data_IF_305138365148
#
_entry.id   IF_305138365148
#
_cell.length_a   1.000
_cell.length_b   1.000
_cell.length_c   1.000
_cell.angle_alpha   90.00
_cell.angle_beta   90.00
_cell.angle_gamma   90.00
#
_symmetry.space_group_name_H-M   'P 1'
#
loop_
_entity.id
_entity.type
_entity.pdbx_description
1 polymer ?
#
# COMPACT_ATOMS: atom_id res chain seq x y z
N UNK A 1 -1.01 4.13 24.64
CA UNK A 1 -1.50 5.27 24.59
C UNK A 1 -3.05 5.36 24.26
N UNK A 2 -3.85 6.69 25.06
CA UNK A 2 -5.16 6.63 24.21
C UNK A 2 -5.10 7.10 22.92
N UNK A 3 -5.97 7.24 22.17
CA UNK A 3 -6.41 7.42 21.12
C UNK A 3 -6.06 9.07 21.08
N UNK A 4 -6.73 9.70 21.73
CA UNK A 4 -6.78 10.96 22.04
C UNK A 4 -5.28 11.89 21.64
N UNK A 5 -4.02 11.09 22.54
CA UNK A 5 -2.95 11.26 22.63
C UNK A 5 -2.53 11.03 21.80
N UNK A 6 -2.56 9.97 20.79
CA UNK A 6 -2.19 9.55 19.46
C UNK A 6 -2.55 10.89 18.87
N UNK A 7 -3.85 11.12 18.47
CA UNK A 7 -4.47 12.64 17.69
C UNK A 7 -3.31 13.62 18.00
N UNK A 8 -3.64 14.07 19.40
CA UNK A 8 -2.84 14.93 19.51
C UNK A 8 -1.38 15.32 19.16
N UNK A 9 -0.81 14.16 19.54
CA UNK A 9 0.74 14.03 18.71
C UNK A 9 0.69 14.28 17.75
N UNK A 10 0.14 13.84 16.94
CA UNK A 10 -0.61 13.78 14.76
C UNK A 10 -0.28 15.35 15.06
N UNK A 11 -1.61 16.16 15.38
CA UNK A 11 -2.04 17.49 15.31
C UNK A 11 -0.82 18.33 15.57
N UNK A 12 -0.13 18.19 16.73
CA UNK A 12 1.02 18.40 16.82
C UNK A 12 2.52 18.93 15.67
N UNK A 13 2.36 17.51 15.52
CA UNK A 13 3.60 17.92 14.56
C UNK A 13 2.95 17.58 12.76
N UNK A 14 1.74 17.33 12.58
CA UNK A 14 1.37 17.41 11.14
C UNK A 14 0.49 18.84 10.94
N UNK A 15 1.31 20.04 9.96
CA UNK A 15 0.63 21.18 10.40
C UNK A 15 -0.23 21.47 9.33
N UNK A 16 0.67 21.08 7.68
CA UNK A 16 0.16 21.01 6.47
C UNK A 16 -0.59 19.85 5.87
N UNK A 17 -1.90 19.78 5.39
CA UNK A 17 -1.83 18.36 4.32
C UNK A 17 -0.86 17.80 3.81
N UNK A 18 -0.68 16.31 3.75
CA UNK A 18 -0.24 15.81 3.16
C UNK A 18 0.67 14.73 3.84
N UNK A 19 1.68 14.17 3.30
CA UNK A 19 2.82 13.02 4.42
C UNK A 19 3.77 13.87 4.76
N UNK A 20 4.00 13.38 6.06
CA UNK A 20 5.06 14.08 6.70
C UNK A 20 6.08 12.53 7.32
N UNK A 21 7.46 12.67 6.88
CA UNK A 21 8.44 11.70 7.29
C UNK A 21 8.39 12.12 9.07
N UNK A 22 8.57 10.58 9.32
CA UNK A 22 9.26 10.65 11.46
C UNK A 22 10.26 10.74 11.56
N UNK A 23 11.20 10.20 10.11
CA UNK A 23 12.39 10.34 10.49
C UNK A 23 12.52 8.83 10.69
N UNK A 24 11.54 7.63 11.30
CA UNK A 24 11.75 6.01 11.00
C UNK A 24 11.65 5.74 9.63
N UNK A 25 12.26 4.99 9.16
CA UNK A 25 12.49 4.35 7.99
C UNK A 25 11.22 3.59 7.43
N UNK A 26 10.37 4.00 6.71
CA UNK A 26 9.03 3.40 5.80
C UNK A 26 7.65 4.27 7.02
N UNK A 27 7.84 5.29 8.01
CA UNK A 27 7.24 5.32 8.80
C UNK A 27 6.65 7.01 8.44
N UNK A 28 5.47 7.20 8.02
CA UNK A 28 5.06 8.87 7.97
C UNK A 28 3.75 9.11 8.34
N UNK A 29 3.48 10.42 8.99
CA UNK A 29 2.18 10.27 9.39
C UNK A 29 1.67 11.40 8.44
N UNK A 30 0.45 11.15 8.06
CA UNK A 30 -0.58 11.80 7.15
C UNK A 30 -1.58 12.74 7.87
N UNK A 31 -2.19 14.10 7.20
CA UNK A 31 -3.04 14.89 7.19
C UNK A 31 -3.73 15.21 6.25
N UNK A 32 -5.05 15.29 6.33
CA UNK A 32 -6.30 15.69 5.04
C UNK A 32 -7.23 16.66 5.93
N UNK A 33 -7.55 17.69 5.25
CA UNK A 33 -8.52 18.87 5.93
C UNK A 33 -9.68 18.74 4.40
N UNK A 34 -9.30 18.79 3.65
CA UNK A 34 -9.91 19.05 2.22
C UNK A 34 -10.23 17.58 1.76
N UNK A 35 -11.38 17.89 1.42
CA UNK A 35 -12.11 16.00 0.81
C UNK A 35 -10.79 16.12 -0.64
N UNK A 36 -10.34 15.09 -0.95
CA UNK A 36 -9.65 14.27 -2.18
C UNK A 36 -10.55 13.46 -2.34
N UNK A 37 -10.65 13.39 -3.76
CA UNK A 37 -11.72 12.11 -4.46
C UNK A 37 -10.83 11.23 -4.31
N UNK A 38 -11.32 9.64 -4.73
CA UNK A 38 -10.51 8.64 -4.93
C UNK A 38 -10.29 8.81 -6.38
N UNK A 39 -8.38 8.39 -6.37
CA UNK A 39 -7.65 8.96 -7.59
C UNK A 39 -6.61 7.64 -7.54
N UNK A 40 -5.88 7.24 -9.21
CA UNK A 40 -5.45 6.35 -8.94
C UNK A 40 -4.12 6.10 -8.30
N UNK A 41 -3.66 5.39 -7.74
CA UNK A 41 -2.79 5.12 -6.76
C UNK A 41 -2.11 3.80 -6.32
N UNK A 42 -0.67 3.23 -6.33
CA UNK A 42 -0.12 2.18 -6.04
C UNK A 42 0.33 1.83 -4.28
N UNK A 43 -0.71 0.61 -3.62
CA UNK A 43 0.15 0.55 -2.95
C UNK A 43 0.98 -0.50 -2.54
N UNK A 44 2.49 0.46 -2.43
CA UNK A 44 3.45 -0.32 -1.74
C UNK A 44 2.87 -1.36 -0.87
N UNK A 45 3.97 -2.79 -0.63
CA UNK A 45 3.21 -3.12 1.14
C UNK A 45 2.97 -2.19 2.19
N UNK A 46 1.91 -1.89 2.96
CA UNK A 46 1.77 -1.46 3.79
C UNK A 46 0.78 -1.51 4.38
N UNK A 47 1.07 -1.47 5.74
CA UNK A 47 -0.23 -0.41 7.17
C UNK A 47 -0.77 0.64 6.80
N UNK A 48 -1.85 1.02 6.40
CA UNK A 48 -2.14 2.07 6.99
C UNK A 48 -3.70 2.55 8.55
N UNK A 49 -3.15 2.94 9.38
CA UNK A 49 -3.80 2.69 10.60
C UNK A 49 -4.49 4.57 10.81
N UNK A 50 -6.03 4.53 10.51
CA UNK A 50 -6.57 5.93 10.88
C UNK A 50 -6.65 6.38 12.31
N UNK A 51 -6.44 7.39 12.60
CA UNK A 51 -6.30 8.05 13.82
C UNK A 51 -7.89 8.62 14.17
N UNK A 52 -8.18 9.95 13.38
CA UNK A 52 -9.41 10.75 13.16
C UNK A 52 -9.91 10.70 11.74
N UNK A 53 -11.07 10.88 11.36
CA UNK A 53 -11.58 10.59 10.16
C UNK A 53 -11.83 9.23 9.91
N UNK A 54 -11.78 9.53 8.27
CA UNK A 54 -12.05 8.37 7.11
C UNK A 54 -11.09 8.13 6.00
N UNK A 55 -10.95 7.00 5.95
CA UNK A 55 -10.44 7.11 4.19
C UNK A 55 -10.87 5.28 3.51
N UNK A 56 -11.12 5.89 2.14
CA UNK A 56 -11.69 5.15 0.63
C UNK A 56 -10.51 4.41 0.42
N UNK A 57 -10.74 3.32 -0.23
CA UNK A 57 -9.61 2.60 -1.12
C UNK A 57 -11.21 1.58 -1.91
N UNK A 58 -10.19 1.53 -3.73
CA UNK A 58 -11.82 0.81 -4.63
C UNK A 58 -10.48 -0.16 -5.08
N UNK A 59 -10.82 -1.36 -5.10
CA UNK A 59 -10.00 -1.83 -5.55
C UNK A 59 -11.35 -2.78 -6.58
N UNK A 60 -11.08 -2.64 -8.21
CA UNK A 60 -11.91 -4.09 -8.89
C UNK A 60 -13.56 -3.67 -8.31
N UNK A 61 -13.82 -2.85 -8.07
CA UNK A 61 -15.36 -2.54 -7.42
C UNK A 61 -15.64 -2.74 -6.45
N UNK A 62 -14.95 -3.32 -5.59
CA UNK A 62 -14.76 -3.44 -4.43
C UNK A 62 -14.58 -2.29 -3.35
N UNK A 63 -15.18 -1.41 -2.77
CA UNK A 63 -15.38 -0.61 -1.62
C UNK A 63 -14.61 -1.34 -0.49
N UNK A 64 -13.82 -0.43 0.14
CA UNK A 64 -13.19 -0.19 1.20
C UNK A 64 -13.35 1.03 2.53
N UNK A 65 -13.79 0.63 3.17
CA UNK A 65 -13.82 2.50 4.15
C UNK A 65 -13.64 1.83 5.27
N UNK A 66 -12.75 2.61 5.96
CA UNK A 66 -11.96 2.28 7.35
C UNK A 66 -12.06 3.48 8.13
N UNK A 67 -11.86 3.71 9.19
CA UNK A 67 -11.49 4.40 10.35
C UNK A 67 -10.76 4.27 11.35
N UNK A 68 -10.91 5.38 12.27
CA UNK A 68 -10.07 4.89 13.75
C UNK A 68 -10.73 3.43 14.33
N UNK A 69 -10.82 2.51 14.02
CA UNK A 69 -11.66 0.96 14.61
C UNK A 69 -10.78 0.04 14.03
N UNK A 70 -10.19 0.71 12.83
CA UNK A 70 -10.07 -0.93 11.68
C UNK A 70 -8.10 -0.30 11.38
N UNK A 71 -7.66 -1.07 10.50
CA UNK A 71 -6.22 -0.48 10.24
C UNK A 71 -6.34 -1.45 8.77
N UNK A 72 -6.13 -0.76 6.86
CA UNK A 72 -5.73 -1.28 6.51
C UNK A 72 -4.61 -2.08 6.19
N UNK A 73 -4.66 -3.15 5.96
CA UNK A 73 -3.11 -3.89 5.31
C UNK A 73 -3.18 -4.38 4.01
N UNK A 74 -2.14 -4.02 3.21
CA UNK A 74 -1.81 -4.31 2.38
C UNK A 74 -0.57 -5.42 2.10
N UNK A 75 0.00 -6.70 2.11
CA UNK A 75 1.28 -7.21 2.16
C UNK A 75 1.82 -7.11 0.79
N UNK A 76 1.17 -6.62 -0.43
CA UNK A 76 1.73 -7.05 -2.02
C UNK A 76 1.45 -5.55 -2.85
N UNK A 77 2.02 -5.16 -3.17
CA UNK A 77 1.63 -3.66 -4.45
C UNK A 77 0.34 -3.95 -4.79
N UNK A 78 0.18 -3.06 -5.18
CA UNK A 78 -1.36 -3.45 -5.42
C UNK A 78 -1.98 -1.90 -5.86
N UNK A 79 -2.36 -1.94 -7.08
CA UNK A 79 -2.88 -0.81 -7.99
C UNK A 79 -4.37 -0.48 -7.77
N UNK A 80 -4.81 0.28 -6.86
CA UNK A 80 -6.26 0.85 -6.15
C UNK A 80 -6.75 2.37 -6.57
N UNK A 81 -7.94 2.65 -6.82
CA UNK A 81 -8.65 4.08 -6.68
C UNK A 81 -8.43 4.53 -4.75
N UNK A 82 -7.95 5.21 -4.31
CA UNK A 82 -7.80 5.58 -2.66
C UNK A 82 -8.17 7.32 -2.71
N UNK A 83 -8.99 7.75 -1.97
CA UNK A 83 -8.76 8.96 -1.35
C UNK A 83 -9.74 9.55 -0.08
N UNK A 84 -9.55 10.27 0.53
CA UNK A 84 -10.45 11.33 1.66
C UNK A 84 -11.73 12.23 1.83
N UNK A 85 -12.32 11.99 0.74
CA UNK A 85 -13.82 12.26 0.15
C UNK A 85 -14.40 12.57 1.27
N UNK A 86 -14.06 12.16 2.75
CA UNK A 86 -14.98 12.88 3.73
C UNK A 86 -14.25 14.07 4.99
N UNK A 87 -13.04 14.46 4.28
CA UNK A 87 -11.69 15.27 5.08
C UNK A 87 -12.70 16.44 4.92
N UNK A 88 -12.21 17.08 5.97
CA UNK A 88 -12.35 18.37 6.99
C UNK A 88 -11.99 19.16 7.68
N UNK A 89 -11.97 20.79 7.32
CA UNK A 89 -11.46 21.39 8.83
C UNK A 89 -12.37 20.89 10.22
N UNK A 90 -13.33 20.39 10.12
CA UNK A 90 -14.28 19.91 11.14
C UNK A 90 -13.90 18.69 11.78
N UNK A 91 -13.83 17.74 10.82
CA UNK A 91 -13.42 16.46 10.86
C UNK A 91 -12.38 15.78 9.69
N UNK A 92 -10.83 16.46 10.70
CA UNK A 92 -9.86 16.11 9.54
C UNK A 92 -9.43 14.55 10.02
N UNK A 93 -8.88 14.27 8.43
CA UNK A 93 -8.12 13.25 8.60
C UNK A 93 -6.85 13.15 9.24
N UNK A 94 -6.80 12.06 10.18
CA UNK A 94 -4.82 11.91 10.19
C UNK A 94 -4.98 10.58 10.41
N UNK A 95 -3.65 10.26 10.47
CA UNK A 95 -3.26 8.70 10.09
C UNK A 95 -1.77 8.42 9.99
N UNK A 96 -1.26 7.22 10.08
CA UNK A 96 -0.14 6.52 10.35
C UNK A 96 0.23 5.66 8.80
N UNK A 97 0.66 5.85 7.96
CA UNK A 97 1.11 4.85 6.68
C UNK A 97 2.77 4.50 7.55
N UNK A 98 2.48 2.86 7.14
CA UNK A 98 3.82 1.85 8.04
C UNK A 98 4.30 1.19 6.58
N UNK A 99 5.22 1.42 6.03
CA UNK A 99 6.11 0.00 5.31
C UNK A 99 5.99 -0.99 5.38
N UNK A 100 5.82 -2.09 5.17
CA UNK A 100 6.04 -3.38 5.58
C UNK A 100 7.67 -4.09 4.85
N UNK A 101 8.64 -3.83 5.38
CA UNK A 101 9.86 -4.61 4.62
C UNK A 101 9.54 -5.92 4.58
N UNK A 102 9.98 -6.22 3.28
CA UNK A 102 9.96 -7.70 2.82
C UNK A 102 10.88 -8.77 3.23
N UNK A 103 11.87 -8.26 3.52
CA UNK A 103 13.04 -9.37 4.76
C UNK A 103 12.34 -9.54 6.07
N UNK A 104 12.36 -7.95 6.68
CA UNK A 104 12.03 -8.03 7.99
C UNK A 104 10.82 -9.23 8.10
N UNK A 105 9.76 -8.78 7.66
CA UNK A 105 8.41 -9.52 7.63
C UNK A 105 8.64 -11.14 7.64
N UNK A 106 9.44 -11.44 6.60
CA UNK A 106 9.69 -12.76 5.81
C UNK A 106 10.20 -13.50 7.25
N UNK A 107 11.46 -12.77 7.57
CA UNK A 107 12.49 -13.34 9.07
C UNK A 107 11.33 -13.45 10.62
N UNK A 108 10.80 -12.50 9.98
CA UNK A 108 9.27 -12.97 11.08
C UNK A 108 8.76 -13.95 11.39
N UNK A 109 8.35 -14.27 10.25
CA UNK A 109 7.25 -15.44 9.93
C UNK A 109 8.11 -16.81 9.84
N UNK A 110 9.26 -16.89 9.68
CA UNK A 110 9.66 -17.98 9.70
C UNK A 110 10.03 -18.40 11.31
N UNK A 111 10.70 -17.15 12.04
CA UNK A 111 10.95 -17.11 13.42
C UNK A 111 9.92 -17.68 14.27
N UNK A 112 8.82 -17.02 13.62
CA UNK A 112 7.18 -17.37 14.46
C UNK A 112 7.02 -18.93 14.34
N UNK A 113 6.92 -19.15 13.00
CA UNK A 113 6.63 -20.68 12.49
C UNK A 113 7.58 -21.61 13.27
N UNK A 114 8.79 -21.51 13.53
CA UNK A 114 10.03 -22.10 14.00
C UNK A 114 9.92 -22.25 15.41
N UNK A 115 8.90 -21.21 16.23
CA UNK A 115 8.59 -21.16 17.91
C UNK A 115 7.63 -21.66 18.04
N UNK A 116 6.35 -21.70 16.91
CA UNK A 116 5.34 -22.14 17.26
C UNK A 116 5.59 -23.85 16.56
N UNK A 117 6.44 -24.40 16.47
CA UNK A 117 6.95 -25.98 15.56
C UNK A 117 6.02 -26.50 14.63
N UNK A 118 5.69 -24.94 13.80
CA UNK A 118 4.84 -25.44 12.38
C UNK A 118 5.98 -25.87 11.39
N UNK A 119 7.10 -26.13 11.78
CA UNK A 119 8.01 -26.61 10.38
C UNK A 119 7.22 -27.27 9.10
N UNK A 120 7.48 -26.24 7.99
CA UNK A 120 7.29 -26.60 6.98
C UNK A 120 5.42 -26.49 6.46
N UNK A 121 4.62 -26.12 7.15
CA UNK A 121 3.20 -25.76 7.37
C UNK A 121 3.27 -24.72 6.19
N UNK A 122 3.08 -25.53 4.80
CA UNK A 122 2.64 -24.33 3.71
C UNK A 122 1.36 -23.95 4.34
N UNK A 123 1.15 -22.83 4.59
CA UNK A 123 -0.01 -22.06 4.81
C UNK A 123 -1.00 -22.15 3.22
N UNK A 124 -1.44 -23.36 3.30
CA UNK A 124 -2.60 -23.47 2.07
C UNK A 124 -3.86 -23.31 1.96
N UNK A 125 -3.82 -21.64 2.53
CA UNK A 125 -5.12 -21.11 2.60
C UNK A 125 -4.71 -20.36 1.02
N UNK A 126 -5.73 -20.02 0.53
CA UNK A 126 -6.02 -19.23 -0.64
C UNK A 126 -6.01 -17.46 -0.43
N UNK A 127 -4.67 -16.81 -1.05
CA UNK A 127 -4.55 -15.53 -1.04
C UNK A 127 -5.97 -14.87 -0.90
N UNK A 128 -6.94 -14.76 0.13
CA UNK A 128 -8.10 -13.85 -0.63
C UNK A 128 -7.34 -12.27 -0.59
N UNK A 129 -7.99 -11.36 -1.85
CA UNK A 129 -8.05 -9.92 -1.75
C UNK A 129 -6.90 -9.19 -1.21
N UNK A 130 -5.82 -8.74 -2.40
CA UNK A 130 -4.58 -7.67 -1.98
C UNK A 130 -4.76 -6.68 -0.63
N UNK A 131 -6.21 -6.52 -0.28
CA UNK A 131 -6.05 -5.64 0.53
C UNK A 131 -7.69 -5.88 2.01
N UNK A 132 -6.99 -5.93 3.02
CA UNK A 132 -7.53 -6.79 4.36
C UNK A 132 -7.74 -5.48 5.08
N UNK A 133 -9.24 -5.26 5.84
CA UNK A 133 -9.50 -4.35 6.69
C UNK A 133 -9.47 -5.86 7.65
N UNK A 134 -8.42 -4.54 9.14
CA UNK A 134 -8.60 -5.69 10.31
C UNK A 134 -8.77 -4.82 11.70
N UNK A 135 -9.44 -5.16 12.62
CA UNK A 135 -9.36 -4.30 13.91
C UNK A 135 -8.58 -4.32 14.76
N UNK A 136 -8.30 -3.26 15.47
CA UNK A 136 -7.17 -2.58 15.89
C UNK A 136 -7.16 -3.44 17.12
N UNK A 137 -6.71 -4.54 17.82
CA UNK A 137 -6.32 -5.12 18.82
C UNK A 137 -5.22 -4.35 19.71
N UNK A 138 -5.06 -4.31 21.62
CA UNK A 138 -4.54 -3.81 22.45
C UNK A 138 -2.77 -3.93 21.42
N UNK A 139 -2.88 -5.50 21.36
CA UNK A 139 -1.29 -5.15 20.81
C UNK A 139 -0.77 -4.72 19.88
N UNK A 140 -1.51 -4.39 18.77
CA UNK A 140 -0.90 -3.50 17.63
C UNK A 140 -1.17 -1.98 18.19
N UNK A 141 -2.33 -1.53 19.05
CA UNK A 141 -2.04 -0.04 19.42
C UNK A 141 -1.33 0.41 20.26
N UNK A 142 -0.70 -0.64 20.98
CA UNK A 142 0.23 -0.49 22.41
C UNK A 142 1.49 -0.13 21.13
N UNK A 143 1.79 -1.07 20.27
CA UNK A 143 2.98 -1.25 19.31
C UNK A 143 3.06 0.10 18.13
N UNK A 144 2.00 0.31 17.53
CA UNK A 144 1.82 1.37 16.96
C UNK A 144 2.06 3.08 17.88
N UNK A 145 1.79 3.13 19.30
CA UNK A 145 1.83 4.27 20.15
C UNK A 145 3.68 4.67 20.32
N UNK A 146 4.04 3.38 20.70
CA UNK A 146 5.41 3.00 21.10
C UNK A 146 6.28 3.38 19.53
N UNK A 147 6.00 3.41 18.56
CA UNK A 147 6.36 3.45 17.57
C UNK A 147 6.65 4.75 16.90
N UNK A 148 5.72 5.72 16.87
CA UNK A 148 5.29 6.89 16.15
C UNK A 148 5.91 7.97 17.56
N UNK A 149 6.12 7.40 19.01
CA UNK A 149 6.31 8.12 20.29
C UNK A 149 7.80 8.29 20.09
N UNK A 150 8.75 7.77 19.03
CA UNK A 150 10.15 8.34 18.72
C UNK A 150 10.40 9.24 17.37
N UNK A 151 9.09 9.65 17.20
CA UNK A 151 9.14 10.52 15.79
C UNK A 151 9.87 12.08 16.53
N UNK A 152 10.74 12.25 15.49
CA UNK A 152 11.14 14.12 16.24
C UNK A 152 12.20 13.69 17.47
N UNK A 153 12.61 12.53 17.92
CA UNK A 153 13.84 12.54 18.48
C UNK A 153 14.88 11.76 18.05
N UNK A 154 16.08 11.96 17.42
CA UNK A 154 16.69 11.25 16.16
C UNK A 154 17.57 10.36 16.94
N UNK A 155 18.24 11.16 18.39
CA UNK A 155 18.63 9.23 19.31
C UNK A 155 17.89 8.31 19.11
N UNK A 156 16.60 8.86 19.88
CA UNK A 156 15.57 7.30 20.13
C UNK A 156 15.43 7.07 18.64
N UNK A 157 15.64 7.68 17.86
CA UNK A 157 15.52 7.19 16.47
C UNK A 157 15.99 5.65 16.34
N UNK A 158 17.75 6.57 15.95
CA UNK A 158 18.64 5.65 15.91
C UNK A 158 19.16 4.25 16.71
N UNK A 159 18.88 4.54 18.05
CA UNK A 159 19.18 3.22 18.93
C UNK A 159 17.72 2.36 18.71
N UNK A 160 16.19 3.08 18.94
CA UNK A 160 14.86 2.20 19.04
C UNK A 160 14.53 1.80 17.99
N UNK A 161 14.73 2.51 16.53
CA UNK A 161 13.47 2.77 15.19
C UNK A 161 13.40 1.29 15.08
N UNK A 162 14.36 0.79 14.49
CA UNK A 162 14.50 -0.97 13.73
C UNK A 162 13.62 -1.43 14.95
N UNK A 163 13.81 -1.75 16.31
CA UNK A 163 13.41 -2.50 17.53
C UNK A 163 12.17 -2.35 17.73
N UNK A 164 11.53 -1.06 17.29
CA UNK A 164 10.46 -0.57 17.30
C UNK A 164 9.05 -1.06 16.09
N UNK A 165 9.96 -0.94 15.38
CA UNK A 165 9.25 -1.56 13.87
C UNK A 165 9.23 -3.06 13.74
N UNK A 166 9.92 -3.43 14.23
CA UNK A 166 9.89 -5.00 14.19
C UNK A 166 8.87 -5.24 15.16
N UNK A 167 8.55 -5.35 16.59
CA UNK A 167 7.90 -5.23 17.65
C UNK A 167 6.51 -4.53 16.89
N UNK A 168 6.38 -4.11 16.26
CA UNK A 168 4.83 -3.97 14.98
C UNK A 168 5.14 -4.90 14.28
N UNK A 169 5.68 -4.82 13.36
CA UNK A 169 5.61 -5.68 12.70
C UNK A 169 5.11 -7.57 13.52
N UNK A 170 5.59 -7.53 14.19
CA UNK A 170 5.31 -8.52 15.04
C UNK A 170 3.53 -8.71 15.82
N UNK A 171 3.25 -7.69 16.10
CA UNK A 171 1.82 -7.24 16.69
C UNK A 171 1.06 -7.61 15.84
N UNK A 172 1.27 -6.92 14.63
CA UNK A 172 0.35 -7.26 12.98
C UNK A 172 0.37 -8.36 12.50
N UNK A 173 1.29 -9.39 12.83
CA UNK A 173 1.53 -10.86 12.45
C UNK A 173 1.18 -11.57 13.09
N UNK A 174 0.64 -11.29 14.70
CA UNK A 174 -0.17 -11.72 15.56
C UNK A 174 -1.64 -11.69 15.76
N UNK A 175 -2.04 -9.98 15.29
CA UNK A 175 -3.29 -10.03 15.24
C UNK A 175 -3.95 -10.16 13.98
N UNK A 176 -5.14 -9.53 13.90
CA UNK A 176 -6.66 -10.26 12.96
C UNK A 176 -5.65 -10.09 11.63
N UNK A 177 -4.81 -9.44 10.99
CA UNK A 177 -4.49 -9.48 9.60
C UNK A 177 -3.48 -10.05 9.80
N UNK A 178 -2.77 -10.88 10.59
CA UNK A 178 -1.74 -12.05 10.99
C UNK A 178 -2.06 -13.08 10.10
N UNK A 179 -2.75 -13.93 10.05
CA UNK A 179 -2.69 -15.14 8.86
C UNK A 179 -3.00 -14.37 7.44
N UNK A 180 -3.47 -13.19 7.14
CA UNK A 180 -3.31 -12.71 5.43
C UNK A 180 -1.68 -12.52 5.17
N UNK A 181 -1.13 -11.75 6.25
CA UNK A 181 -0.10 -11.14 6.36
C UNK A 181 0.85 -12.03 6.27
N UNK A 182 1.13 -13.04 6.83
CA UNK A 182 1.93 -14.52 6.88
C UNK A 182 1.78 -15.07 5.58
N UNK A 183 1.16 -15.31 5.15
CA UNK A 183 1.00 -15.85 3.51
C UNK A 183 1.41 -15.15 2.56
N UNK A 184 0.91 -14.08 2.87
CA UNK A 184 1.80 -12.84 1.93
C UNK A 184 3.80 -13.19 2.10
N UNK A 185 3.99 -12.99 3.18
CA UNK A 185 5.59 -13.15 3.16
C UNK A 185 6.07 -13.91 3.54
N UNK A 186 5.29 -15.40 3.54
CA UNK A 186 5.90 -16.62 3.92
C UNK A 186 6.97 -17.18 2.78
N UNK A 187 7.52 -18.07 3.43
CA UNK A 187 8.33 -18.91 2.35
C UNK A 187 7.80 -19.53 1.24
N UNK A 188 7.65 -19.34 -0.02
CA UNK A 188 6.77 -19.85 -1.12
C UNK A 188 6.20 -19.25 -1.59
N UNK A 189 5.62 -17.98 -0.73
CA UNK A 189 4.65 -17.02 -1.96
C UNK A 189 5.26 -16.74 -3.38
N UNK A 190 4.63 -17.80 -4.19
CA UNK A 190 4.86 -17.41 -5.80
C UNK A 190 4.72 -16.03 -6.28
N UNK A 191 2.93 -16.02 -5.80
CA UNK A 191 1.91 -14.85 -6.42
C UNK A 191 3.03 -13.69 -5.64
N UNK A 192 3.16 -13.38 -4.59
CA UNK A 192 3.74 -12.19 -3.71
C UNK A 192 5.09 -11.52 -4.74
N UNK A 193 5.84 -12.90 -4.73
CA UNK A 193 7.13 -12.72 -5.47
C UNK A 193 7.09 -12.22 -6.91
N UNK A 194 6.12 -12.78 -7.76
CA UNK A 194 5.91 -12.27 -8.91
C UNK A 194 5.13 -11.26 -9.03
N UNK A 195 4.16 -10.86 -8.42
CA UNK A 195 3.73 -9.07 -8.03
C UNK A 195 5.18 -8.50 -7.49
N UNK A 196 5.58 -8.46 -6.64
CA UNK A 196 7.14 -7.93 -6.15
C UNK A 196 8.23 -7.49 -7.77
N UNK A 197 8.26 -8.55 -8.16
CA UNK A 197 9.05 -8.75 -9.36
C UNK A 197 8.26 -7.88 -10.43
N UNK A 198 7.05 -7.61 -10.44
CA UNK A 198 6.37 -6.89 -11.78
C UNK A 198 6.33 -5.27 -11.34
N UNK A 199 6.14 -4.99 -10.09
CA UNK A 199 6.15 -3.50 -9.08
C UNK A 199 7.65 -3.25 -9.80
N UNK A 200 8.78 -3.91 -9.70
CA UNK A 200 10.03 -3.07 -9.56
C UNK A 200 10.47 -3.48 -11.14
N UNK A 201 9.59 -4.12 -12.05
CA UNK A 201 10.27 -4.05 -13.15
C UNK A 201 8.89 -3.35 -14.40
N UNK A 202 8.43 -2.54 -13.94
CA UNK A 202 7.22 -2.28 -15.07
C UNK A 202 7.63 -1.56 -16.75
N UNK A 203 8.95 -1.12 -16.63
CA UNK A 203 9.43 -0.29 -17.56
C UNK A 203 10.12 -1.60 -18.65
N UNK A 204 10.12 -2.83 -18.17
CA UNK A 204 10.77 -3.94 -19.10
C UNK A 204 9.17 -4.51 -19.67
N UNK A 205 9.29 -5.50 -20.79
CA UNK A 205 8.60 -6.35 -21.26
C UNK A 205 8.75 -7.06 -19.92
N UNK A 206 7.14 -7.17 -19.69
CA UNK A 206 6.19 -8.27 -18.65
C UNK A 206 5.36 -9.42 -19.61
N UNK A 207 6.05 -10.80 -19.38
CA UNK A 207 5.77 -11.71 -19.91
C UNK A 207 5.10 -12.76 -18.90
N UNK A 208 3.55 -12.95 -19.48
CA UNK A 208 2.46 -13.87 -17.89
C UNK A 208 2.99 -15.40 -18.03
N UNK A 209 4.02 -15.92 -18.90
CA UNK A 209 4.35 -17.26 -19.45
C UNK A 209 5.85 -16.85 -18.35
N UNK A 210 6.52 -16.28 -18.53
CA UNK A 210 7.39 -15.97 -17.57
C UNK A 210 7.29 -15.94 -16.18
N UNK A 211 6.32 -15.07 -15.82
CA UNK A 211 5.98 -14.81 -14.14
C UNK A 211 5.09 -16.63 -13.77
N UNK A 212 4.85 -17.07 -14.53
CA UNK A 212 4.47 -18.47 -14.17
C UNK A 212 5.44 -19.11 -14.29
N UNK A 213 6.63 -19.25 -14.88
CA UNK A 213 7.79 -20.45 -15.18
C UNK A 213 8.30 -19.87 -13.64
N UNK A 214 9.00 -18.36 -13.35
CA UNK A 214 9.29 -17.65 -11.87
C UNK A 214 8.69 -18.41 -11.07
N UNK A 215 7.37 -18.29 -10.75
CA UNK A 215 6.16 -19.27 -9.51
C UNK A 215 6.32 -20.76 -9.74
N UNK A 216 6.88 -21.27 -10.44
CA UNK A 216 6.60 -22.60 -10.94
C UNK A 216 5.65 -23.42 -10.62
N UNK A 217 5.03 -22.73 -11.35
CA UNK A 217 3.42 -23.23 -11.61
C UNK A 217 3.06 -23.18 -13.56
N UNK A 218 2.16 -23.90 -13.79
CA UNK A 218 1.44 -23.84 -14.92
C UNK A 218 0.68 -22.43 -15.66
N UNK A 219 0.83 -22.01 -16.49
CA UNK A 219 0.11 -20.87 -16.71
C UNK A 219 -1.20 -20.82 -16.71
N UNK A 220 -2.29 -22.13 -16.28
CA UNK A 220 -3.51 -22.26 -15.42
C UNK A 220 -3.66 -21.81 -14.54
N UNK A 221 -2.86 -22.68 -13.99
CA UNK A 221 -2.74 -22.58 -12.21
C UNK A 221 -1.93 -21.03 -11.71
N UNK A 222 -1.04 -20.51 -12.47
CA UNK A 222 -0.75 -19.42 -12.15
C UNK A 222 -2.14 -18.15 -12.23
N UNK A 223 -2.71 -18.08 -13.20
CA UNK A 223 -3.79 -17.53 -13.68
C UNK A 223 -4.60 -16.75 -12.84
N UNK A 224 -5.32 -18.60 -12.06
CA UNK A 224 -5.95 -18.62 -10.99
C UNK A 224 -5.47 -18.59 -9.95
N UNK A 225 -4.43 -18.52 -9.21
CA UNK A 225 -4.15 -18.21 -7.73
C UNK A 225 -3.54 -16.78 -8.36
N UNK A 226 -3.32 -16.00 -9.00
CA UNK A 226 -3.20 -14.47 -8.93
C UNK A 226 -4.50 -14.12 -9.27
N UNK A 227 -5.28 -14.29 -9.63
CA UNK A 227 -6.48 -13.90 -9.69
C UNK A 227 -7.17 -14.02 -8.53
N UNK A 228 -7.46 -15.03 -7.58
CA UNK A 228 -7.63 -15.00 -6.19
C UNK A 228 -6.85 -13.88 -5.78
N UNK A 229 -5.64 -13.79 -5.71
CA UNK A 229 -4.61 -12.82 -4.73
C UNK A 229 -4.98 -11.29 -4.81
N UNK A 230 -5.15 -10.89 -6.43
CA UNK A 230 -5.48 -9.96 -6.66
C UNK A 230 -6.19 -9.07 -6.88
N UNK A 231 -8.16 -9.99 -6.90
CA UNK A 231 -8.99 -9.82 -8.14
C UNK A 231 -8.69 -9.65 -9.29
N UNK A 232 -7.71 -9.75 -10.19
CA UNK A 232 -7.38 -9.24 -11.31
C UNK A 232 -6.06 -10.27 -12.28
N UNK A 233 -6.69 -10.30 -13.23
CA UNK A 233 -5.90 -11.19 -14.22
C UNK A 233 -4.74 -10.82 -13.97
N UNK A 234 -3.69 -11.59 -14.41
CA UNK A 234 -2.28 -11.31 -14.37
C UNK A 234 -2.12 -9.82 -15.36
N UNK A 235 -2.56 -9.98 -16.78
CA UNK A 235 -2.18 -8.78 -17.61
C UNK A 235 -3.04 -7.56 -17.48
N UNK A 236 -3.92 -7.55 -16.49
CA UNK A 236 -4.98 -6.68 -16.14
C UNK A 236 -4.36 -5.76 -14.88
N UNK A 237 -4.03 -7.07 -13.92
CA UNK A 237 -2.98 -6.31 -12.90
C UNK A 237 -1.37 -5.38 -13.57
N UNK A 238 -0.81 -6.18 -14.54
CA UNK A 238 0.11 -5.17 -15.33
C UNK A 238 -0.73 -4.06 -15.91
N UNK A 239 -1.11 -4.13 -16.61
CA UNK A 239 -1.52 -2.76 -17.34
C UNK A 239 -2.07 -1.82 -15.95
N UNK A 240 -2.87 -2.08 -15.00
CA UNK A 240 -3.54 -0.95 -13.88
C UNK A 240 -2.45 -0.75 -13.28
N UNK A 241 -1.17 -1.62 -12.92
CA UNK A 241 -0.40 -1.00 -12.09
C UNK A 241 0.37 0.11 -13.40
N UNK A 242 1.02 -0.07 -14.14
CA UNK A 242 1.49 0.28 -15.08
C UNK A 242 0.96 2.21 -14.93
N UNK A 243 -0.51 2.15 -15.68
CA UNK A 243 -1.27 2.79 -15.63
C UNK A 243 -1.35 3.65 -14.30
N UNK A 244 -1.64 3.26 -13.32
CA UNK A 244 -1.88 4.16 -11.97
C UNK A 244 -0.42 4.39 -11.39
N UNK A 245 0.52 4.01 -11.74
CA UNK A 245 2.06 4.51 -11.62
C UNK A 245 2.29 5.95 -12.74
N UNK A 246 1.82 5.76 -13.66
CA UNK A 246 1.99 6.90 -14.97
C UNK A 246 1.19 8.06 -14.36
N UNK A 247 -0.05 7.86 -13.96
CA UNK A 247 -1.13 8.92 -13.22
C UNK A 247 -0.25 9.52 -11.90
N UNK A 248 0.55 8.37 -11.11
CA UNK A 248 1.00 9.49 -9.95
C UNK A 248 2.48 9.85 -10.21
N UNK A 249 3.05 9.67 -11.48
CA UNK A 249 4.46 10.05 -12.03
C UNK A 249 3.73 11.78 -12.58
N UNK A 250 2.57 11.46 -13.03
CA UNK A 250 2.17 12.78 -13.99
C UNK A 250 1.99 13.77 -12.87
N UNK A 251 1.16 13.36 -11.94
CA UNK A 251 0.46 14.13 -10.67
C UNK A 251 1.41 14.78 -9.73
N UNK A 252 2.77 13.85 -9.83
CA UNK A 252 4.22 14.00 -9.26
C UNK A 252 5.06 15.68 -10.21
N UNK A 253 4.76 15.98 -11.54
CA UNK A 253 5.34 16.64 -12.20
C UNK A 253 5.66 16.14 -13.32
N UNK A 254 5.72 15.30 -13.97
CA UNK A 254 6.21 14.24 -15.12
C UNK A 254 5.69 14.56 -16.07
N UNK A 255 6.40 15.00 -17.28
CA UNK A 255 5.58 15.15 -18.68
C UNK A 255 4.94 13.56 -18.85
N UNK A 256 3.81 13.83 -19.68
CA UNK A 256 2.84 12.19 -20.19
C UNK A 256 3.96 11.62 -21.04
N UNK A 257 4.93 12.15 -21.59
CA UNK A 257 5.56 11.22 -22.45
C UNK A 257 6.71 10.63 -21.98
N UNK A 258 7.25 11.49 -20.97
CA UNK A 258 8.28 10.60 -19.92
C UNK A 258 7.29 9.61 -19.09
N UNK A 259 6.17 10.16 -18.34
CA UNK A 259 5.21 8.57 -17.29
C UNK A 259 5.08 7.53 -18.70
N UNK A 260 4.64 7.71 -19.68
CA UNK A 260 4.26 6.35 -20.59
C UNK A 260 5.37 5.63 -20.74
N UNK A 261 6.75 6.49 -21.01
CA UNK A 261 8.10 5.48 -21.07
C UNK A 261 8.24 4.87 -19.84
N UNK A 262 7.98 5.57 -18.93
CA UNK A 262 8.70 5.07 -17.40
C UNK A 262 8.15 3.82 -16.47
N UNK A 263 7.20 3.56 -17.07
CA UNK A 263 5.93 2.50 -17.04
C UNK A 263 5.56 1.61 -18.11
N UNK A 264 6.85 1.63 -19.01
CA UNK A 264 7.01 0.75 -20.46
C UNK A 264 5.74 0.73 -21.45
N UNK A 265 5.49 1.83 -21.90
CA UNK A 265 4.58 1.84 -22.86
C UNK A 265 5.42 3.05 -24.02
N UNK A 266 5.69 1.67 -24.92
CA UNK A 266 6.61 2.23 -26.37
C UNK A 266 5.90 3.10 -27.35
N UNK A 267 4.24 3.14 -27.20
CA UNK A 267 3.21 3.74 -28.25
C UNK A 267 2.38 5.17 -27.26
N UNK A 268 3.14 6.16 -27.24
CA UNK A 268 2.16 7.28 -26.90
C UNK A 268 0.63 6.82 -27.32
N UNK A 269 0.01 6.60 -28.54
CA UNK A 269 -0.83 6.67 -28.76
C UNK A 269 -1.43 5.33 -28.05
N UNK A 270 -0.87 4.19 -27.99
CA UNK A 270 -1.44 2.94 -26.97
C UNK A 270 -1.81 3.39 -25.32
N UNK A 271 -0.80 4.22 -24.79
CA UNK A 271 -0.62 4.52 -23.68
C UNK A 271 -2.17 5.65 -23.58
N UNK A 272 -2.41 6.63 -24.08
CA UNK A 272 -3.13 7.69 -24.12
C UNK A 272 -4.47 6.85 -24.58
N UNK A 273 -5.19 5.91 -25.05
CA UNK A 273 -6.63 5.12 -25.26
C UNK A 273 -6.52 4.81 -24.19
N UNK A 274 -5.71 3.54 -23.59
CA UNK A 274 -6.29 2.51 -22.62
C UNK A 274 -5.97 3.99 -20.90
N UNK A 275 -5.11 5.09 -20.78
CA UNK A 275 -5.52 5.83 -20.12
C UNK A 275 -6.84 6.27 -19.82
N UNK A 276 -7.21 6.74 -21.03
CA UNK A 276 -8.61 7.12 -21.40
C UNK A 276 -9.48 6.32 -21.04
N UNK A 277 -9.97 4.99 -21.34
CA UNK A 277 -10.07 3.80 -21.35
C UNK A 277 -10.12 3.79 -19.88
N UNK A 278 -9.51 3.52 -18.86
CA UNK A 278 -9.24 3.77 -17.45
C UNK A 278 -10.04 4.51 -16.37
N UNK A 279 -9.64 5.62 -17.25
CA UNK A 279 -9.88 7.21 -16.17
C UNK A 279 -10.67 8.22 -16.95
N UNK A 280 -11.66 8.00 -17.93
CA UNK A 280 -12.15 8.39 -18.80
C UNK A 280 -11.65 9.94 -19.47
N UNK A 281 -10.59 10.37 -19.09
CA UNK A 281 -9.99 11.58 -19.36
C UNK A 281 -8.67 10.53 -19.93
N UNK A 282 -8.13 11.52 -20.74
CA UNK A 282 -7.13 11.59 -21.74
C UNK A 282 -5.88 11.75 -20.25
N UNK A 283 -4.29 11.61 -20.75
CA UNK A 283 -3.32 11.85 -19.85
C UNK A 283 -3.10 13.55 -19.75
N UNK A 284 -2.95 13.90 -20.58
CA UNK A 284 -3.00 15.45 -20.90
C UNK A 284 -4.74 16.21 -20.08
N UNK A 285 -5.41 15.97 -20.31
CA UNK A 285 -6.58 16.19 -19.50
C UNK A 285 -6.88 16.61 -17.96
N UNK A 286 -6.08 15.05 -17.44
CA UNK A 286 -5.33 14.55 -16.47
C UNK A 286 -4.57 15.68 -15.78
N UNK A 287 -2.90 15.76 -16.44
CA UNK A 287 -2.33 17.01 -16.41
C UNK A 287 -2.86 18.33 -16.24
N UNK A 288 -3.35 18.69 -16.82
CA UNK A 288 -4.20 20.16 -16.93
C UNK A 288 -5.00 20.17 -15.70
N UNK A 289 -5.91 19.44 -15.38
CA UNK A 289 -6.93 19.55 -14.18
C UNK A 289 -5.95 18.87 -12.96
N UNK A 290 -4.99 18.82 -12.93
CA UNK A 290 -4.08 18.54 -11.74
C UNK A 290 -3.61 19.99 -11.55
N UNK A 291 -3.04 20.91 -13.08
CA UNK A 291 -2.21 21.72 -12.89
C UNK A 291 -3.25 23.02 -12.32
N UNK A 292 -4.48 23.53 -12.67
CA UNK A 292 -5.57 23.79 -12.41
C UNK A 292 -5.80 24.23 -10.75
N UNK A 293 -6.16 23.02 -9.72
CA UNK A 293 -6.09 22.57 -8.60
C UNK A 293 -4.84 23.55 -7.94
N UNK A 294 -3.56 23.51 -8.49
CA UNK A 294 -2.44 23.99 -7.73
C UNK A 294 -1.97 25.52 -8.11
N UNK A 295 -3.00 26.28 -8.89
CA UNK A 295 -2.86 27.52 -9.27
C UNK A 295 -4.08 28.29 -8.17
N UNK A 296 -4.91 27.41 -7.66
CA UNK A 296 -5.94 28.34 -6.80
C UNK A 296 -5.84 27.97 -5.53
N UNK A 297 -4.67 27.37 -5.14
CA UNK A 297 -4.89 27.52 -3.32
C UNK A 297 -3.20 28.19 -3.45
#
# INVERSE_FOLDING_TARGET
MNKQLIREFIEERVQEDGLKDTGINGVKLFRATDPVPCSPVVYEPCVIAIVSGSKEAVLEGAQFVYDNSQYMCCPMSMPVMAGTPKASDIDPLYGVYISLDQRVMTELVIEMDNAEGRYNSSISGELSQGIKLSRRDDDFADALSRLIELSGNATDISILGEARLREFYYALLKGEAGYFARQAFGVGNAIARSISHVSNNLKDPISIDDMAARAGMSRTVFHRKFKQATMMSPIQFVKTMRLNNAAMNIAGGMTVNEAALDVGYISASQFSREFKRMYGQSPRQWSDALHAVSEDA
#
